data_IF_589859641171
#
_entry.id   IF_589859641171
#
_cell.length_a   1.000
_cell.length_b   1.000
_cell.length_c   1.000
_cell.angle_alpha   90.00
_cell.angle_beta   90.00
_cell.angle_gamma   90.00
#
_symmetry.space_group_name_H-M   'P 1'
#
loop_
_entity.id
_entity.type
_entity.pdbx_description
1 polymer ?
#
# COMPACT_ATOMS: atom_id res chain seq x y z
N UNK A 1 29.17 52.51 38.31
CA UNK A 1 30.24 52.16 38.89
C UNK A 1 30.14 50.59 38.95
N UNK A 2 31.26 50.41 38.98
CA UNK A 2 31.13 48.81 38.96
C UNK A 2 31.85 48.01 40.75
N UNK A 3 32.28 46.34 40.90
CA UNK A 3 31.25 45.86 41.76
C UNK A 3 32.22 45.26 42.91
N UNK A 4 31.56 44.21 43.91
CA UNK A 4 32.11 43.69 44.81
C UNK A 4 31.87 42.29 44.66
N UNK A 5 32.67 41.64 45.09
CA UNK A 5 32.64 40.33 45.09
C UNK A 5 32.42 39.40 46.34
N UNK A 6 32.34 38.46 46.23
CA UNK A 6 32.67 37.12 47.11
C UNK A 6 31.82 36.05 46.35
N UNK A 7 32.71 35.03 45.50
CA UNK A 7 33.26 34.01 45.91
C UNK A 7 32.98 32.63 46.49
N UNK A 8 32.98 31.76 45.58
CA UNK A 8 33.07 30.17 46.12
C UNK A 8 33.33 29.29 47.32
N UNK A 9 32.46 28.62 47.48
CA UNK A 9 33.23 26.96 47.71
C UNK A 9 31.74 25.94 47.52
N UNK A 10 32.30 25.21 46.13
CA UNK A 10 32.98 24.00 46.65
C UNK A 10 31.76 22.68 47.08
N UNK A 11 32.71 21.45 46.45
CA UNK A 11 31.84 20.46 46.18
C UNK A 11 32.19 19.07 47.53
N UNK A 12 31.06 18.27 47.95
CA UNK A 12 31.70 16.93 48.42
C UNK A 12 30.93 15.91 47.58
N UNK A 13 31.78 14.96 47.62
CA UNK A 13 31.98 13.38 46.93
C UNK A 13 31.96 12.17 47.96
N UNK A 14 31.65 11.11 47.23
CA UNK A 14 31.66 9.56 47.46
C UNK A 14 30.48 9.78 48.69
N UNK A 15 29.34 8.53 48.20
CA UNK A 15 29.51 6.95 48.13
C UNK A 15 29.87 6.21 49.29
N UNK A 16 29.07 4.87 49.00
CA UNK A 16 29.46 3.73 49.52
C UNK A 16 28.51 2.52 48.85
N UNK A 17 29.64 1.61 48.60
CA UNK A 17 28.58 0.30 48.58
C UNK A 17 28.25 -0.42 49.79
N UNK A 18 27.84 -2.16 50.11
CA UNK A 18 27.83 -3.00 49.58
C UNK A 18 27.02 -4.18 50.18
N UNK A 19 26.30 -5.30 49.52
CA UNK A 19 26.71 -6.51 49.09
C UNK A 19 25.84 -7.40 48.82
N UNK A 20 25.46 -8.30 47.86
CA UNK A 20 24.88 -9.48 48.30
C UNK A 20 23.76 -10.25 48.22
N UNK A 21 22.66 -11.02 48.04
CA UNK A 21 23.32 -12.44 47.23
C UNK A 21 22.19 -13.08 46.73
N UNK A 22 22.48 -13.92 45.75
CA UNK A 22 21.72 -15.36 45.15
C UNK A 22 20.96 -15.19 43.95
N UNK A 23 20.50 -15.83 43.26
CA UNK A 23 21.85 -16.79 42.46
C UNK A 23 21.18 -17.59 41.44
N UNK A 24 22.24 -18.35 40.97
CA UNK A 24 22.18 -18.43 39.64
C UNK A 24 22.18 -19.86 39.04
N UNK A 25 21.30 -20.51 38.21
CA UNK A 25 20.99 -21.99 38.62
C UNK A 25 22.43 -21.98 37.10
N UNK A 26 22.78 -23.42 37.55
CA UNK A 26 23.66 -24.40 37.04
C UNK A 26 23.26 -25.47 36.17
N UNK A 27 22.92 -26.05 35.25
CA UNK A 27 23.57 -27.47 34.82
C UNK A 27 23.09 -27.66 33.62
N UNK A 28 23.90 -28.65 32.31
CA UNK A 28 23.93 -28.68 30.85
C UNK A 28 23.33 -29.68 29.98
N UNK A 29 23.69 -29.68 29.54
CA UNK A 29 23.11 -30.86 28.22
C UNK A 29 22.73 -32.29 28.69
N UNK A 30 21.58 -32.86 28.06
CA UNK A 30 21.88 -34.28 27.77
C UNK A 30 21.98 -34.39 26.06
N UNK A 31 23.12 -35.34 25.70
CA UNK A 31 23.17 -36.51 24.23
C UNK A 31 22.94 -37.66 25.06
N UNK A 32 22.04 -38.31 23.67
CA UNK A 32 21.63 -39.74 24.01
C UNK A 32 20.69 -40.33 24.88
N UNK A 33 19.73 -40.32 24.12
CA UNK A 33 18.87 -41.90 25.12
C UNK A 33 17.74 -41.83 23.41
N UNK A 34 18.00 -43.27 22.68
CA UNK A 34 17.45 -43.61 21.73
C UNK A 34 15.81 -44.17 21.83
N UNK A 35 14.52 -44.19 21.79
CA UNK A 35 14.13 -45.63 21.65
C UNK A 35 12.51 -45.01 20.17
N UNK A 36 12.52 -45.84 19.93
CA UNK A 36 11.03 -46.24 18.75
C UNK A 36 10.36 -45.21 18.66
N UNK A 37 10.41 -44.40 17.36
CA UNK A 37 9.10 -44.13 16.59
C UNK A 37 8.91 -45.17 15.56
N UNK A 38 7.71 -45.66 15.66
CA UNK A 38 7.14 -46.90 14.04
C UNK A 38 7.27 -46.53 12.77
N UNK A 39 7.66 -46.93 12.13
CA UNK A 39 7.72 -47.04 10.29
C UNK A 39 6.62 -47.33 9.72
N UNK A 40 5.93 -46.64 8.95
CA UNK A 40 4.87 -46.29 8.48
C UNK A 40 5.51 -46.00 6.83
N UNK A 41 5.20 -46.31 5.61
CA UNK A 41 5.86 -46.57 4.30
C UNK A 41 4.77 -45.28 3.26
N UNK A 42 5.68 -44.97 2.42
CA UNK A 42 5.44 -44.42 0.79
C UNK A 42 3.86 -43.77 1.02
N UNK A 43 3.82 -42.95 -0.25
CA UNK A 43 4.23 -42.80 -1.43
C UNK A 43 4.64 -41.60 -1.82
N UNK A 44 5.43 -41.45 -3.20
CA UNK A 44 5.96 -39.99 -3.87
C UNK A 44 4.39 -40.21 -4.14
N UNK A 45 3.82 -38.93 -4.89
CA UNK A 45 3.00 -38.36 -5.79
C UNK A 45 2.69 -36.80 -5.92
N UNK A 46 3.30 -36.21 -6.57
CA UNK A 46 3.04 -34.73 -6.81
C UNK A 46 3.08 -34.50 -8.37
N UNK A 47 2.53 -35.00 -9.53
CA UNK A 47 2.42 -34.48 -10.65
C UNK A 47 0.98 -34.65 -10.76
N UNK A 48 0.30 -34.68 -12.57
CA UNK A 48 -0.94 -33.98 -12.77
C UNK A 48 -2.15 -33.30 -12.13
N UNK A 49 -2.04 -32.13 -12.31
CA UNK A 49 -3.60 -31.69 -12.03
C UNK A 49 -3.50 -30.72 -13.60
N UNK A 50 -3.34 -30.79 -14.81
CA UNK A 50 -3.29 -29.95 -16.01
C UNK A 50 -3.42 -30.59 -17.05
N UNK A 51 -4.73 -31.34 -17.14
CA UNK A 51 -5.39 -32.35 -18.65
C UNK A 51 -6.09 -33.14 -18.62
N UNK A 52 -7.45 -31.89 -17.92
CA UNK A 52 -8.44 -32.70 -18.08
C UNK A 52 -9.68 -31.92 -18.29
N UNK A 53 -9.88 -31.11 -19.34
CA UNK A 53 -10.73 -30.24 -19.83
C UNK A 53 -10.60 -30.19 -21.18
N UNK A 54 -10.67 -31.37 -22.06
CA UNK A 54 -11.26 -31.19 -23.52
C UNK A 54 -11.73 -32.85 -23.54
N UNK A 55 -12.52 -33.25 -24.45
CA UNK A 55 -12.86 -34.49 -24.77
C UNK A 55 -13.83 -35.34 -24.00
N UNK A 56 -15.15 -35.34 -23.61
CA UNK A 56 -16.18 -36.55 -23.96
C UNK A 56 -17.28 -35.54 -24.05
N UNK A 57 -18.21 -35.75 -25.44
CA UNK A 57 -19.21 -35.75 -25.72
C UNK A 57 -20.11 -36.40 -26.76
N UNK A 58 -20.56 -37.07 -26.85
CA UNK A 58 -20.98 -37.27 -28.23
C UNK A 58 -22.71 -37.56 -28.65
N UNK A 59 -22.98 -37.71 -29.75
CA UNK A 59 -24.52 -37.90 -30.04
C UNK A 59 -25.73 -39.21 -29.56
N UNK A 60 -27.10 -38.69 -29.05
CA UNK A 60 -27.43 -37.78 -30.46
C UNK A 60 -29.42 -38.29 -30.05
N UNK A 61 -30.34 -38.00 -31.19
CA UNK A 61 -31.06 -38.06 -31.29
C UNK A 61 -32.24 -38.16 -30.46
N UNK A 62 -33.45 -36.85 -31.08
CA UNK A 62 -34.91 -36.99 -31.80
C UNK A 62 -36.00 -38.07 -30.52
N UNK A 63 -36.95 -37.17 -29.85
CA UNK A 63 -37.91 -36.49 -30.63
C UNK A 63 -39.08 -35.82 -29.77
N UNK A 64 -39.80 -34.67 -30.37
CA UNK A 64 -41.07 -34.35 -30.19
C UNK A 64 -42.26 -33.89 -28.55
N UNK A 65 -42.93 -33.04 -29.16
CA UNK A 65 -44.02 -33.00 -28.57
C UNK A 65 -43.96 -31.77 -27.08
N UNK A 66 -44.77 -30.95 -27.03
CA UNK A 66 -45.60 -30.18 -27.15
C UNK A 66 -46.54 -30.10 -25.40
N UNK A 67 -46.13 -28.83 -24.49
CA UNK A 67 -46.85 -27.73 -23.92
C UNK A 67 -48.46 -28.60 -23.91
N UNK A 68 -49.05 -28.59 -22.52
CA UNK A 68 -49.27 -27.56 -21.68
C UNK A 68 -49.53 -26.92 -20.36
N UNK A 69 -49.73 -25.64 -19.96
CA UNK A 69 -49.52 -24.75 -19.14
C UNK A 69 -49.89 -26.09 -17.70
N UNK A 70 -49.75 -25.50 -16.64
CA UNK A 70 -50.69 -24.95 -15.25
C UNK A 70 -49.85 -24.32 -14.12
N UNK A 71 -50.65 -23.12 -13.27
CA UNK A 71 -50.03 -21.71 -13.07
C UNK A 71 -50.47 -21.46 -11.44
N UNK A 72 -49.86 -20.86 -10.65
CA UNK A 72 -50.13 -19.80 -9.40
C UNK A 72 -49.41 -20.39 -8.29
N UNK A 73 -49.19 -19.31 -7.27
CA UNK A 73 -48.91 -19.06 -5.59
C UNK A 73 -47.26 -19.22 -5.64
N UNK A 74 -46.29 -18.10 -5.67
CA UNK A 74 -46.79 -16.72 -4.22
C UNK A 74 -46.32 -17.58 -2.94
N UNK A 75 -45.01 -16.90 -2.64
CA UNK A 75 -45.05 -16.81 -1.41
C UNK A 75 -43.96 -15.61 -1.24
N UNK A 76 -44.26 -14.38 -0.73
CA UNK A 76 -43.08 -13.24 -1.22
C UNK A 76 -42.71 -12.76 0.24
N UNK A 77 -41.16 -13.33 0.59
CA UNK A 77 -40.48 -12.70 1.90
C UNK A 77 -39.74 -11.63 1.54
N UNK A 78 -40.24 -10.66 0.90
CA UNK A 78 -38.85 -9.72 1.08
C UNK A 78 -37.95 -9.41 2.73
N UNK A 79 -37.35 -9.81 2.10
CA UNK A 79 -35.74 -9.70 2.98
C UNK A 79 -34.77 -8.72 2.13
N UNK A 80 -34.91 -8.01 3.10
CA UNK A 80 -34.12 -6.28 2.43
C UNK A 80 -32.79 -6.86 2.03
N UNK A 81 -32.27 -7.57 1.17
CA UNK A 81 -30.46 -7.79 0.86
C UNK A 81 -29.98 -6.19 0.76
N UNK A 82 -29.50 -5.83 1.54
CA UNK A 82 -28.70 -4.42 1.13
C UNK A 82 -27.65 -4.32 0.24
N UNK A 83 -27.95 -4.38 -1.16
CA UNK A 83 -26.79 -4.39 -2.66
C UNK A 83 -25.69 -3.43 -2.22
N UNK A 84 -24.95 -4.53 -2.03
CA UNK A 84 -23.50 -4.08 -1.70
C UNK A 84 -23.30 -3.36 -2.73
N UNK A 85 -23.28 -2.21 -3.16
CA UNK A 85 -23.11 -1.32 -4.71
C UNK A 85 -21.68 -1.34 -4.96
N UNK A 86 -20.76 -3.08 -5.27
CA UNK A 86 -19.81 -2.86 -6.08
C UNK A 86 -19.78 -1.80 -7.34
N UNK A 87 -18.99 -0.62 -7.47
CA UNK A 87 -18.48 -0.05 -8.17
C UNK A 87 -18.04 -1.04 -9.59
N UNK A 88 -18.70 -0.50 -10.92
CA UNK A 88 -18.95 -1.92 -11.86
C UNK A 88 -17.81 -1.91 -12.36
N UNK A 89 -16.95 -2.75 -11.97
CA UNK A 89 -15.21 -2.64 -12.73
C UNK A 89 -14.59 -3.83 -11.91
N UNK A 90 -13.91 -4.33 -12.28
CA UNK A 90 -12.77 -5.16 -11.55
C UNK A 90 -11.57 -4.72 -10.21
N UNK A 91 -11.69 -4.80 -9.32
CA UNK A 91 -10.97 -4.85 -8.26
C UNK A 91 -9.78 -4.60 -8.76
N UNK A 92 -8.80 -3.79 -8.21
CA UNK A 92 -7.07 -3.64 -8.22
C UNK A 92 -6.49 -3.45 -6.91
N UNK A 93 -5.23 -3.92 -7.57
CA UNK A 93 -3.87 -4.27 -5.82
C UNK A 93 -2.87 -3.16 -6.27
N UNK A 94 -2.75 -2.25 -5.48
CA UNK A 94 -2.10 -1.02 -5.49
C UNK A 94 -0.44 -1.88 -4.51
N UNK A 95 0.54 -2.02 -5.04
CA UNK A 95 1.67 -2.28 -4.36
C UNK A 95 2.51 -1.12 -4.00
N UNK A 96 2.56 -0.92 -2.57
CA UNK A 96 3.68 0.41 -2.31
C UNK A 96 4.58 -0.19 -1.27
N UNK A 97 5.40 0.63 -0.98
CA UNK A 97 6.69 0.41 0.21
C UNK A 97 6.23 1.26 1.04
N UNK A 98 6.79 1.24 2.49
CA UNK A 98 6.22 2.03 3.70
C UNK A 98 7.22 3.81 3.10
N UNK A 99 6.88 4.18 4.31
CA UNK A 99 7.37 5.52 3.89
C UNK A 99 8.23 5.95 4.22
N UNK A 100 9.09 7.06 4.40
CA UNK A 100 10.35 7.09 4.42
C UNK A 100 11.02 6.75 6.10
N UNK A 101 12.03 6.07 6.23
CA UNK A 101 12.97 5.50 7.47
C UNK A 101 13.37 6.65 8.53
N UNK A 102 13.59 6.73 9.68
CA UNK A 102 14.27 7.11 10.46
C UNK A 102 15.84 7.20 10.16
N UNK A 103 16.86 8.62 10.17
CA UNK A 103 18.71 8.21 10.13
C UNK A 103 18.80 7.43 11.14
N UNK A 104 19.85 6.18 10.57
CA UNK A 104 20.07 4.76 11.56
C UNK A 104 19.19 3.69 11.59
N UNK A 105 18.11 3.98 11.37
CA UNK A 105 17.26 2.72 10.96
C UNK A 105 16.65 2.20 12.02
N UNK A 106 16.35 3.23 12.91
CA UNK A 106 15.19 3.46 14.27
C UNK A 106 13.97 2.89 13.72
N UNK A 107 13.19 2.48 14.57
CA UNK A 107 11.50 2.09 14.23
C UNK A 107 10.46 3.20 14.03
N UNK A 108 9.88 2.71 13.59
CA UNK A 108 8.89 3.81 13.07
C UNK A 108 9.41 4.89 11.73
N UNK A 109 8.41 5.98 11.21
CA UNK A 109 8.70 6.85 10.17
C UNK A 109 9.51 8.03 10.33
N UNK A 110 10.49 8.80 9.71
CA UNK A 110 10.47 10.01 9.42
C UNK A 110 9.53 11.05 9.65
N UNK A 111 9.91 12.25 9.60
CA UNK A 111 8.74 13.50 9.80
C UNK A 111 8.17 13.33 7.99
N UNK A 112 9.14 13.42 7.05
CA UNK A 112 8.69 13.60 5.89
C UNK A 112 7.66 11.97 5.82
N UNK A 113 8.25 10.79 6.53
CA UNK A 113 7.25 9.74 5.86
C UNK A 113 5.91 9.70 6.79
N UNK A 114 5.65 10.51 7.62
CA UNK A 114 4.25 11.15 8.51
C UNK A 114 3.39 11.96 7.55
N UNK A 115 4.39 12.59 6.36
CA UNK A 115 3.83 13.39 5.75
C UNK A 115 3.20 12.67 4.41
N UNK A 116 3.85 11.59 3.99
CA UNK A 116 3.25 10.52 3.56
C UNK A 116 2.00 9.77 3.25
N UNK A 117 2.03 9.34 4.71
CA UNK A 117 1.01 8.53 5.53
C UNK A 117 0.04 9.36 5.46
N UNK A 118 -0.19 10.75 5.57
CA UNK A 118 -1.13 11.60 5.33
C UNK A 118 -1.55 11.84 3.87
N UNK A 119 -0.50 11.48 2.93
CA UNK A 119 -0.78 12.24 1.72
C UNK A 119 -2.05 11.33 1.00
N UNK A 120 -1.83 9.85 1.72
CA UNK A 120 -2.50 8.26 1.29
C UNK A 120 -3.72 8.46 1.27
N UNK A 121 -4.20 9.45 1.99
CA UNK A 121 -5.60 9.94 2.40
C UNK A 121 -6.42 10.20 1.02
N UNK A 122 -5.46 11.04 -0.17
CA UNK A 122 -5.76 12.22 -0.86
C UNK A 122 -5.36 10.78 -1.96
N UNK A 123 -4.60 9.87 -2.22
CA UNK A 123 -4.08 8.96 -3.02
C UNK A 123 -5.62 7.65 -3.31
N UNK A 124 -5.68 7.20 -1.54
CA UNK A 124 -6.47 6.32 -2.04
C UNK A 124 -7.62 5.87 -1.34
N UNK A 125 -8.05 7.36 -0.61
CA UNK A 125 -9.38 7.50 0.32
C UNK A 125 -11.04 7.84 -0.43
N UNK A 126 -10.32 7.98 -2.19
CA UNK A 126 -11.59 8.24 -3.15
C UNK A 126 -11.53 8.09 -4.19
N UNK A 127 -12.45 8.81 -5.04
CA UNK A 127 -12.70 8.09 -6.58
C UNK A 127 -12.61 6.84 -6.70
N UNK A 128 -11.77 6.59 -8.76
CA UNK A 128 -11.03 5.22 -8.46
C UNK A 128 -10.46 4.08 -8.18
N UNK A 129 -9.51 5.18 -7.02
CA UNK A 129 -8.39 4.81 -6.74
C UNK A 129 -9.12 4.85 -4.96
N UNK A 130 -9.88 4.76 -4.35
CA UNK A 130 -10.67 4.49 -3.14
C UNK A 130 -10.26 3.24 -3.00
N UNK A 131 -10.02 2.79 -1.54
CA UNK A 131 -9.49 1.40 -1.59
C UNK A 131 -10.64 0.75 -0.17
N UNK A 132 -10.36 -0.21 -0.42
CA UNK A 132 -11.79 -1.27 0.81
C UNK A 132 -10.83 -2.12 1.52
N UNK A 133 -9.77 -2.36 1.39
CA UNK A 133 -9.29 -3.58 2.39
C UNK A 133 -7.70 -3.40 2.02
N UNK A 134 -6.72 -2.99 3.23
CA UNK A 134 -5.53 -2.53 3.61
C UNK A 134 -4.92 -3.92 3.82
N UNK A 135 -3.72 -4.02 3.19
CA UNK A 135 -2.50 -5.68 4.27
C UNK A 135 -1.32 -4.68 4.60
N UNK A 136 -1.00 -4.91 5.74
CA UNK A 136 0.65 -3.90 5.53
C UNK A 136 1.27 -5.87 6.43
N UNK A 137 2.26 -5.16 6.14
CA UNK A 137 2.95 -6.07 7.30
C UNK A 137 3.06 -6.49 8.93
N UNK A 138 3.25 -7.13 9.02
CA UNK A 138 3.41 -8.00 10.98
C UNK A 138 4.20 -7.11 11.51
N UNK A 139 4.39 -6.69 12.43
CA UNK A 139 5.26 -6.09 13.29
C UNK A 139 5.44 -6.61 14.29
N UNK A 140 6.66 -6.37 15.64
CA UNK A 140 6.81 -7.01 16.90
C UNK A 140 6.23 -5.92 17.59
N UNK A 141 5.95 -7.00 18.77
CA UNK A 141 5.69 -5.93 20.21
C UNK A 141 7.13 -4.52 20.62
N UNK A 142 8.08 -4.94 20.37
CA UNK A 142 9.17 -3.98 20.41
C UNK A 142 8.96 -2.82 19.70
N UNK A 143 8.16 -2.90 18.08
CA UNK A 143 7.77 -2.13 17.16
C UNK A 143 8.90 -2.49 16.32
N UNK A 144 9.75 -3.13 16.33
CA UNK A 144 10.61 -3.32 14.97
C UNK A 144 9.21 -4.12 13.84
N UNK A 145 9.68 -3.76 12.53
CA UNK A 145 9.03 -4.04 11.22
C UNK A 145 7.62 -3.16 11.41
N UNK A 146 7.63 -1.96 12.17
CA UNK A 146 6.45 -1.20 12.30
C UNK A 146 5.64 -0.22 11.14
N UNK A 147 6.81 0.18 10.64
CA UNK A 147 6.53 1.20 9.19
C UNK A 147 5.85 0.88 8.31
N UNK A 148 5.50 -0.23 7.75
CA UNK A 148 4.32 0.14 6.76
C UNK A 148 2.89 -0.07 7.23
N UNK A 149 2.91 -0.63 8.77
CA UNK A 149 1.24 -0.36 9.50
C UNK A 149 0.71 1.49 9.50
N UNK A 150 2.28 2.19 10.28
CA UNK A 150 2.61 3.07 10.36
C UNK A 150 2.14 3.98 8.82
N UNK A 151 2.43 3.70 7.72
CA UNK A 151 2.43 4.40 6.51
C UNK A 151 0.98 4.44 6.11
N UNK A 152 -0.16 3.15 6.20
CA UNK A 152 -1.05 3.26 5.72
C UNK A 152 -2.38 3.41 6.99
N UNK A 153 -1.82 3.29 8.14
CA UNK A 153 -2.77 3.74 9.42
C UNK A 153 -3.36 5.26 9.27
N UNK A 154 -3.36 6.36 8.40
CA UNK A 154 -4.23 7.79 8.50
C UNK A 154 -4.99 7.25 7.41
N UNK A 155 -4.59 6.51 6.28
CA UNK A 155 -5.73 5.87 5.55
C UNK A 155 -6.80 5.15 6.09
N UNK A 156 -6.37 4.22 6.78
CA UNK A 156 -7.29 3.01 6.87
C UNK A 156 -7.94 3.94 8.13
N UNK A 157 -7.97 4.94 9.30
CA UNK A 157 -8.42 5.66 9.94
C UNK A 157 -9.30 6.76 9.39
N UNK A 158 -9.37 7.16 8.33
CA UNK A 158 -10.09 7.80 7.43
C UNK A 158 -10.82 7.25 6.47
N UNK A 159 -10.77 5.98 6.37
CA UNK A 159 -11.64 4.98 5.71
C UNK A 159 -12.70 4.23 6.88
N UNK A 160 -12.19 4.37 7.39
CA UNK A 160 -13.12 3.34 8.84
C UNK A 160 -12.86 1.79 8.90
N UNK A 161 -11.72 1.41 8.23
CA UNK A 161 -11.45 0.44 7.93
C UNK A 161 -10.24 -0.14 8.74
N UNK A 162 -9.91 -1.63 8.80
CA UNK A 162 -8.57 -1.95 9.39
C UNK A 162 -7.74 -2.40 8.69
N UNK A 163 -6.84 -2.39 9.07
CA UNK A 163 -5.45 -2.71 8.43
C UNK A 163 -5.00 -4.58 8.87
N UNK A 164 -5.10 -5.41 7.83
CA UNK A 164 -4.79 -6.86 7.80
C UNK A 164 -3.63 -6.91 8.01
N UNK A 165 -2.99 -7.27 9.64
CA UNK A 165 -1.67 -7.23 9.29
C UNK A 165 -1.17 -8.43 9.83
N UNK A 166 -2.16 -10.20 9.54
CA UNK A 166 -1.96 -11.19 9.54
C UNK A 166 -0.63 -11.79 8.71
N UNK A 167 -0.70 -11.20 7.83
CA UNK A 167 1.07 -12.25 6.87
C UNK A 167 2.42 -11.43 7.39
N UNK A 168 3.00 -12.50 7.86
CA UNK A 168 4.75 -11.87 8.50
C UNK A 168 5.54 -11.61 6.81
N UNK A 169 6.78 -10.82 6.88
CA UNK A 169 7.51 -10.25 6.12
C UNK A 169 7.78 -11.13 5.34
N UNK A 170 8.11 -12.48 5.37
CA UNK A 170 8.57 -13.14 4.75
C UNK A 170 7.30 -13.72 3.78
N UNK A 171 6.35 -14.07 4.06
CA UNK A 171 5.18 -14.40 3.26
C UNK A 171 4.45 -13.80 2.47
N UNK A 172 5.15 -14.04 1.01
CA UNK A 172 4.39 -13.54 0.24
C UNK A 172 3.09 -14.16 -0.18
N UNK A 173 3.08 -15.66 -0.14
CA UNK A 173 1.75 -15.95 -0.57
C UNK A 173 0.50 -15.88 -0.01
N UNK A 174 0.73 -15.77 1.46
CA UNK A 174 -0.15 -15.13 2.44
C UNK A 174 -1.07 -13.77 1.93
N UNK A 175 0.00 -12.69 1.35
CA UNK A 175 -0.31 -11.18 0.51
C UNK A 175 -1.26 -11.65 -0.41
N UNK A 176 -0.61 -12.48 -1.48
CA UNK A 176 -1.21 -12.63 -2.65
C UNK A 176 -2.32 -13.68 -2.35
N UNK A 177 -2.72 -14.15 -1.71
CA UNK A 177 -3.94 -15.09 -1.26
C UNK A 177 -5.18 -14.21 -0.90
N UNK A 178 -5.03 -13.13 0.03
CA UNK A 178 -5.71 -11.99 0.75
C UNK A 178 -6.24 -11.64 0.05
N UNK A 179 -4.82 -10.93 -1.03
CA UNK A 179 -5.69 -9.65 -2.05
C UNK A 179 -5.99 -10.06 -3.73
N UNK A 180 -5.93 -11.40 -3.82
CA UNK A 180 -6.57 -12.12 -5.14
C UNK A 180 -8.07 -12.21 -4.57
N UNK A 181 -8.49 -12.74 -3.53
CA UNK A 181 -9.51 -13.01 -2.72
C UNK A 181 -10.48 -11.69 -2.70
N UNK A 182 -9.91 -10.66 -2.53
CA UNK A 182 -10.79 -9.38 -2.13
C UNK A 182 -11.08 -8.79 -3.13
N UNK A 183 -10.13 -8.97 -4.60
CA UNK A 183 -10.15 -8.18 -5.91
C UNK A 183 -11.52 -9.00 -6.84
N UNK A 184 -11.21 -10.16 -6.16
CA UNK A 184 -11.89 -11.32 -7.03
C UNK A 184 -13.99 -10.94 -6.36
N UNK A 185 -13.92 -10.24 -5.19
CA UNK A 185 -14.79 -9.37 -4.77
C UNK A 185 -15.13 -8.02 -5.57
N UNK A 186 -14.47 -7.69 -6.30
CA UNK A 186 -14.40 -6.13 -6.93
C UNK A 186 -13.76 -5.14 -5.78
N UNK A 187 -13.11 -5.36 -4.94
CA UNK A 187 -12.63 -4.49 -3.60
C UNK A 187 -11.44 -4.52 -4.43
N UNK A 188 -10.40 -2.96 -3.89
CA UNK A 188 -9.50 -2.24 -4.68
C UNK A 188 -8.96 -2.68 -3.25
N UNK A 189 -7.41 -2.75 -3.24
CA UNK A 189 -6.88 -3.76 -2.01
C UNK A 189 -5.30 -2.53 -2.32
N UNK A 190 -4.52 -2.48 -1.09
CA UNK A 190 -3.65 -1.82 -0.28
C UNK A 190 -2.64 -3.04 0.18
N UNK A 191 -1.37 -2.92 -0.57
CA UNK A 191 -0.47 -4.01 0.06
C UNK A 191 0.65 -2.66 0.62
N UNK A 192 0.94 -2.88 1.29
CA UNK A 192 2.14 -1.63 2.32
C UNK A 192 3.06 -2.92 2.82
N UNK A 193 4.90 -2.38 2.22
CA UNK A 193 5.74 -3.39 2.75
C UNK A 193 7.34 -2.96 2.65
N UNK A 194 7.87 -3.51 2.73
CA UNK A 194 9.33 -3.66 2.78
C UNK A 194 10.02 -3.40 1.52
N UNK A 195 10.56 -2.68 0.28
CA UNK A 195 11.03 -2.65 -0.57
C UNK A 195 11.81 -3.71 -1.06
N UNK A 196 11.86 -4.63 0.08
CA UNK A 196 13.45 -6.44 -1.09
C UNK A 196 12.08 -7.33 -0.82
N UNK A 197 10.88 -7.19 -0.11
CA UNK A 197 9.82 -8.59 0.06
C UNK A 197 8.75 -8.22 -1.10
N UNK A 198 8.74 -6.77 -1.43
CA UNK A 198 8.11 -6.26 -2.56
C UNK A 198 8.10 -6.64 -3.99
N UNK A 199 9.38 -7.80 -4.14
CA UNK A 199 10.02 -8.12 -5.60
C UNK A 199 9.27 -9.39 -5.39
N UNK A 200 8.91 -10.31 -3.71
CA UNK A 200 8.47 -12.01 -3.69
C UNK A 200 7.17 -11.91 -3.95
N UNK A 201 6.32 -10.88 -3.24
CA UNK A 201 4.94 -10.74 -3.10
C UNK A 201 4.43 -10.36 -4.78
N UNK A 202 5.44 -9.86 -5.35
CA UNK A 202 4.87 -9.43 -7.40
C UNK A 202 5.47 -10.80 -7.56
N UNK A 203 6.24 -11.24 -7.59
CA UNK A 203 6.23 -12.53 -8.01
C UNK A 203 5.17 -13.72 -7.70
N UNK A 204 4.74 -13.66 -6.30
CA UNK A 204 3.67 -14.27 -5.66
C UNK A 204 1.74 -13.84 -6.39
N UNK A 205 2.06 -12.86 -6.95
CA UNK A 205 1.31 -11.91 -8.45
C UNK A 205 1.30 -12.28 -9.64
N UNK A 206 2.47 -13.62 -10.40
CA UNK A 206 2.90 -13.13 -11.39
C UNK A 206 3.57 -12.40 -11.98
N UNK A 207 3.91 -11.33 -11.00
CA UNK A 207 4.81 -10.37 -11.85
C UNK A 207 6.44 -10.77 -11.67
N UNK A 208 6.92 -10.60 -12.62
CA UNK A 208 8.62 -10.94 -12.85
C UNK A 208 9.42 -9.20 -12.54
N UNK A 209 10.85 -9.33 -12.56
CA UNK A 209 11.49 -8.74 -12.65
C UNK A 209 11.40 -7.29 -11.82
N UNK A 210 10.36 -7.46 -10.88
CA UNK A 210 10.13 -6.17 -9.48
C UNK A 210 11.59 -6.10 -9.12
N UNK A 211 11.79 -4.60 -8.83
CA UNK A 211 13.16 -4.16 -8.73
C UNK A 211 12.45 -2.45 -8.08
N UNK A 212 12.02 -2.68 -6.76
CA UNK A 212 11.65 -1.38 -6.39
C UNK A 212 12.88 -0.27 -6.14
N UNK A 213 13.43 0.77 -6.65
CA UNK A 213 14.25 1.81 -6.20
C UNK A 213 14.49 1.80 -4.93
N UNK A 214 16.03 1.67 -4.19
CA UNK A 214 16.03 1.81 -3.01
C UNK A 214 16.10 3.37 -2.50
N UNK A 215 16.13 4.50 -3.59
CA UNK A 215 16.13 6.00 -3.15
C UNK A 215 14.90 6.19 -3.08
N UNK A 216 13.82 5.99 -3.57
CA UNK A 216 12.44 6.11 -4.09
C UNK A 216 11.85 5.72 -2.60
N UNK A 217 10.61 6.22 -2.28
CA UNK A 217 9.94 5.95 -1.28
C UNK A 217 8.04 5.92 -1.51
N UNK A 218 7.55 6.81 -2.92
CA UNK A 218 6.59 7.11 -3.29
C UNK A 218 6.12 6.14 -4.78
N UNK A 219 7.04 5.09 -5.60
CA UNK A 219 6.72 4.77 -6.64
C UNK A 219 5.38 3.76 -6.14
N UNK A 220 3.92 3.69 -7.02
CA UNK A 220 3.13 2.79 -6.70
C UNK A 220 2.83 2.17 -8.25
N UNK A 221 2.57 0.56 -7.51
CA UNK A 221 2.61 -0.03 -8.89
C UNK A 221 1.14 -0.47 -8.61
N UNK A 222 0.18 -0.68 -9.58
CA UNK A 222 -1.89 -0.85 -9.87
C UNK A 222 -1.08 -2.27 -10.89
N UNK A 223 -1.59 -2.95 -10.24
CA UNK A 223 -2.16 -4.64 -10.94
C UNK A 223 -3.51 -4.65 -10.84
N UNK A 224 -4.00 -5.08 -12.07
CA UNK A 224 -4.77 -5.78 -12.53
C UNK A 224 -5.53 -7.00 -11.29
N UNK A 225 -6.32 -7.16 -11.24
CA UNK A 225 -7.32 -8.83 -10.65
C UNK A 225 -6.72 -9.99 -11.15
N UNK A 226 -5.75 -10.06 -12.24
CA UNK A 226 -5.24 -10.87 -12.63
C UNK A 226 -3.58 -11.23 -12.63
N UNK A 227 -3.00 -10.32 -12.03
CA UNK A 227 -1.47 -10.01 -11.37
C UNK A 227 -1.24 -9.17 -12.66
N UNK A 228 -1.33 -8.76 -13.68
CA UNK A 228 -0.60 -8.26 -14.43
C UNK A 228 -0.46 -6.72 -14.03
N UNK A 229 0.62 -5.67 -14.29
CA UNK A 229 1.15 -4.72 -14.30
C UNK A 229 0.06 -3.80 -14.97
N UNK A 230 -0.91 -2.64 -14.70
CA UNK A 230 -1.59 -2.29 -15.23
C UNK A 230 -1.20 -0.46 -15.34
N UNK A 231 -0.03 0.11 -14.55
CA UNK A 231 0.30 1.39 -14.35
C UNK A 231 1.58 1.20 -13.68
N UNK A 232 2.43 2.22 -13.58
CA UNK A 232 3.47 1.95 -12.69
C UNK A 232 3.87 3.72 -12.36
N UNK A 233 3.20 4.24 -11.27
CA UNK A 233 3.36 6.03 -11.59
C UNK A 233 3.92 6.53 -9.77
N UNK A 234 4.42 7.72 -9.57
CA UNK A 234 4.18 8.21 -8.23
C UNK A 234 3.07 8.37 -7.31
N UNK A 235 2.59 8.49 -6.13
CA UNK A 235 1.91 8.49 -4.99
C UNK A 235 1.55 10.45 -5.04
N UNK A 236 2.61 11.09 -5.84
CA UNK A 236 2.58 12.65 -6.36
C UNK A 236 2.17 13.11 -4.89
N UNK A 237 2.89 12.95 -3.96
CA UNK A 237 2.68 13.89 -2.46
C UNK A 237 3.47 15.09 -2.69
N UNK A 238 2.68 16.24 -3.07
CA UNK A 238 2.83 17.62 -2.28
C UNK A 238 3.83 17.81 -1.52
N UNK A 239 4.90 18.30 -1.69
CA UNK A 239 5.82 18.98 -0.96
C UNK A 239 6.87 17.50 -0.55
N UNK A 240 7.11 16.56 -1.29
CA UNK A 240 7.58 15.02 -1.40
C UNK A 240 8.16 14.16 -2.85
N UNK A 241 6.90 14.96 -3.50
CA UNK A 241 7.37 14.17 -4.55
C UNK A 241 7.04 15.14 -6.02
N UNK A 242 7.32 16.36 -5.69
CA UNK A 242 6.76 17.17 -6.87
C UNK A 242 7.81 16.96 -7.88
N UNK A 243 9.24 16.60 -7.78
CA UNK A 243 9.89 16.35 -9.28
C UNK A 243 9.82 15.20 -9.93
N UNK A 244 8.71 14.51 -9.40
CA UNK A 244 7.93 13.52 -10.03
C UNK A 244 6.39 12.93 -10.34
N UNK A 245 5.72 14.36 -10.09
CA UNK A 245 4.56 14.59 -10.86
C UNK A 245 4.26 14.51 -12.19
N UNK A 246 3.04 13.71 -12.20
CA UNK A 246 3.03 12.85 -13.59
C UNK A 246 3.90 11.66 -14.23
N UNK A 247 4.77 11.48 -13.39
CA UNK A 247 5.74 10.78 -13.73
C UNK A 247 5.79 9.06 -14.14
N UNK A 248 5.73 8.05 -14.66
CA UNK A 248 5.28 6.47 -15.03
C UNK A 248 6.19 5.93 -15.40
N UNK A 249 5.79 4.75 -15.22
CA UNK A 249 6.91 3.42 -15.82
C UNK A 249 6.54 3.23 -17.16
N UNK A 250 7.53 2.70 -17.82
CA UNK A 250 7.76 2.31 -19.05
C UNK A 250 8.84 1.16 -19.64
N UNK A 251 8.21 0.53 -20.60
CA UNK A 251 8.79 -0.43 -21.17
C UNK A 251 9.88 -0.20 -22.16
N UNK A 252 9.82 1.32 -22.26
CA UNK A 252 10.99 1.92 -22.98
C UNK A 252 12.15 2.33 -22.22
N UNK A 253 11.97 1.71 -20.65
CA UNK A 253 12.98 2.45 -20.17
C UNK A 253 14.35 1.47 -20.20
N UNK A 254 15.79 1.80 -19.86
CA UNK A 254 16.81 0.95 -20.30
C UNK A 254 16.93 -0.10 -18.99
N UNK A 255 17.36 -1.25 -19.51
CA UNK A 255 17.59 -2.15 -18.98
C UNK A 255 17.77 -2.36 -17.10
N UNK A 256 18.75 -1.88 -17.33
CA UNK A 256 19.29 -0.83 -15.90
C UNK A 256 18.44 -0.56 -14.68
N UNK A 257 17.40 0.32 -15.51
CA UNK A 257 16.93 0.97 -14.99
C UNK A 257 14.91 0.47 -14.79
N UNK A 258 14.85 -0.55 -15.86
CA UNK A 258 13.19 -1.16 -15.63
C UNK A 258 13.25 -1.43 -13.98
N UNK A 259 11.89 -1.31 -13.99
CA UNK A 259 10.99 -1.92 -12.62
C UNK A 259 10.40 -2.88 -12.69
N UNK A 260 10.10 -3.50 -14.04
CA UNK A 260 9.49 -5.14 -14.06
C UNK A 260 10.32 -5.60 -15.50
N UNK A 261 9.63 -7.01 -15.69
CA UNK A 261 9.56 -7.35 -16.84
C UNK A 261 8.57 -7.14 -18.03
N UNK A 262 9.41 -7.27 -18.97
CA UNK A 262 8.13 -6.72 -20.12
C UNK A 262 7.02 -7.39 -20.12
N UNK A 263 7.62 -9.24 -20.02
CA UNK A 263 5.44 -9.59 -19.93
C UNK A 263 5.20 -9.54 -19.03
N UNK A 264 5.50 -8.70 -17.42
CA UNK A 264 4.76 -8.46 -16.74
C UNK A 264 3.49 -7.52 -16.40
N UNK A 265 3.44 -7.04 -17.77
CA UNK A 265 3.00 -5.44 -18.12
C UNK A 265 1.26 -6.21 -18.39
N UNK A 266 0.25 -5.77 -18.34
CA UNK A 266 -0.97 -6.12 -19.42
C UNK A 266 -0.89 -5.41 -20.73
N UNK A 267 -1.42 -6.10 -21.81
CA UNK A 267 -1.45 -5.48 -23.17
C UNK A 267 -1.65 -4.19 -23.51
N UNK A 268 -1.14 -3.51 -23.71
CA UNK A 268 -1.08 -2.26 -24.26
C UNK A 268 -0.30 -1.10 -22.65
N UNK A 269 0.04 -1.45 -21.97
CA UNK A 269 0.41 -0.96 -20.86
C UNK A 269 1.87 -0.99 -20.45
N UNK A 270 2.24 0.51 -20.55
CA UNK A 270 3.95 0.99 -20.21
C UNK A 270 4.32 0.94 -21.87
N UNK A 271 3.70 1.06 -22.63
CA UNK A 271 3.99 1.41 -24.69
C UNK A 271 4.57 2.99 -24.60
N UNK A 272 4.12 3.70 -24.02
CA UNK A 272 3.77 5.27 -23.18
C UNK A 272 5.36 5.62 -23.49
N UNK A 273 5.91 6.45 -24.54
CA UNK A 273 7.28 6.85 -24.58
C UNK A 273 7.16 7.43 -23.06
N UNK A 274 8.20 8.32 -22.23
CA UNK A 274 8.78 8.79 -21.50
C UNK A 274 9.05 10.24 -22.13
N UNK A 275 8.23 10.71 -23.03
CA UNK A 275 8.30 12.06 -23.48
C UNK A 275 9.16 12.82 -22.37
N UNK A 276 10.62 13.63 -21.73
CA UNK A 276 10.68 14.63 -21.12
C UNK A 276 8.58 15.92 -21.50
N UNK A 277 8.49 15.66 -20.19
CA UNK A 277 6.85 16.38 -20.38
C UNK A 277 7.10 18.21 -20.34
N UNK A 278 7.08 17.87 -21.60
CA UNK A 278 6.50 19.26 -22.19
C UNK A 278 7.49 20.46 -21.70
N UNK A 279 8.80 21.10 -21.89
CA UNK A 279 9.20 22.07 -20.34
C UNK A 279 8.37 23.54 -21.04
N UNK A 280 7.73 23.19 -21.90
CA UNK A 280 6.65 24.67 -21.99
C UNK A 280 5.63 25.05 -21.00
N UNK A 281 5.05 23.43 -21.03
CA UNK A 281 3.77 23.09 -20.21
C UNK A 281 4.12 23.47 -18.17
N UNK A 282 5.67 22.90 -18.08
CA UNK A 282 6.09 23.43 -17.27
C UNK A 282 6.46 24.56 -16.45
N UNK A 283 6.96 25.17 -17.55
CA UNK A 283 7.29 26.83 -17.38
C UNK A 283 6.26 27.42 -17.66
N UNK A 284 5.54 27.65 -18.29
CA UNK A 284 3.49 28.79 -18.58
C UNK A 284 3.40 28.08 -17.28
N UNK A 285 3.66 27.01 -16.19
CA UNK A 285 2.81 26.57 -15.21
C UNK A 285 3.59 27.19 -13.67
N UNK A 286 4.66 27.42 -14.21
CA UNK A 286 5.54 27.87 -12.81
C UNK A 286 5.26 29.76 -13.08
N UNK A 287 5.25 29.54 -14.63
CA UNK A 287 4.95 31.41 -15.38
C UNK A 287 3.81 31.84 -14.31
N UNK A 288 2.34 31.04 -14.37
CA UNK A 288 0.73 31.19 -13.86
C UNK A 288 0.93 31.19 -12.40
N UNK A 289 2.11 30.39 -11.87
CA UNK A 289 1.99 30.28 -10.52
C UNK A 289 2.96 31.77 -9.63
N UNK A 290 3.86 31.58 -10.68
CA UNK A 290 4.50 33.35 -10.56
C UNK A 290 3.46 34.68 -10.30
N UNK A 291 3.07 34.71 -11.92
CA UNK A 291 2.28 35.99 -11.77
C UNK A 291 1.21 35.49 -10.65
N UNK A 292 0.68 34.49 -10.21
CA UNK A 292 -0.69 34.46 -9.33
C UNK A 292 0.15 34.93 -7.76
N UNK A 293 1.49 34.42 -7.75
CA UNK A 293 2.00 34.96 -6.05
C UNK A 293 2.46 36.61 -6.78
N UNK A 294 3.09 37.02 -7.56
CA UNK A 294 3.30 38.37 -7.75
C UNK A 294 2.24 39.23 -8.03
N UNK A 295 0.80 38.89 -7.98
CA UNK A 295 -0.45 40.08 -8.16
C UNK A 295 -0.66 39.53 -6.75
N UNK A 296 -0.53 38.46 -6.25
CA UNK A 296 -1.17 38.62 -4.75
C UNK A 296 0.22 39.57 -3.63
N UNK A 297 1.21 39.85 -4.37
CA UNK A 297 2.35 40.20 -3.57
C UNK A 297 1.95 42.06 -4.13
N UNK A 298 1.28 42.53 -5.05
CA UNK A 298 0.90 43.73 -5.56
C UNK A 298 0.13 44.73 -5.31
N UNK A 299 -1.27 43.79 -4.30
CA UNK A 299 -2.23 43.77 -3.49
C UNK A 299 -1.78 44.64 -2.33
N UNK A 300 -2.36 45.33 -1.60
CA UNK A 300 -2.70 45.47 0.22
C UNK A 300 -3.03 44.60 0.52
N UNK A 301 -3.12 44.31 1.81
CA UNK A 301 -3.69 43.76 2.65
C UNK A 301 -5.20 44.64 3.04
N UNK A 302 -4.88 45.66 2.87
CA UNK A 302 -6.03 45.88 3.15
C UNK A 302 -7.15 46.00 1.88
N UNK A 303 -6.74 46.04 0.56
CA UNK A 303 -7.72 45.80 -0.79
C UNK A 303 -8.17 44.50 -1.29
N UNK A 304 -7.31 43.43 -0.67
CA UNK A 304 -7.63 42.27 -0.41
C UNK A 304 -8.90 41.80 0.40
N UNK A 305 -8.76 42.91 1.46
CA UNK A 305 -10.26 42.48 2.40
C UNK A 305 -11.59 43.09 1.37
N UNK A 306 -11.33 43.63 0.45
CA UNK A 306 -12.73 44.35 -0.44
C UNK A 306 -12.97 43.92 -1.82
N UNK A 307 -12.20 42.85 -2.19
CA UNK A 307 -12.19 42.01 -2.95
C UNK A 307 -12.95 40.97 -2.45
N UNK A 308 -12.38 40.26 -1.59
CA UNK A 308 -13.06 39.66 -0.67
C UNK A 308 -14.20 39.68 0.36
N UNK A 309 -14.64 40.49 0.62
CA UNK A 309 -15.59 41.17 1.37
C UNK A 309 -17.35 39.89 0.78
N UNK A 310 -17.63 39.39 1.65
CA UNK A 310 -18.89 38.28 1.75
C UNK A 310 -20.02 39.48 0.99
N UNK A 311 -20.35 39.20 -0.08
CA UNK A 311 -21.83 40.16 -0.67
C UNK A 311 -22.96 39.89 0.46
N UNK A 312 -23.13 41.13 1.03
CA UNK A 312 -24.50 41.44 1.96
C UNK A 312 -25.50 41.72 1.43
N UNK A 313 -25.98 40.30 0.86
CA UNK A 313 -27.40 40.37 0.35
C UNK A 313 -28.32 40.98 1.34
N UNK A 314 -29.28 42.31 1.07
CA UNK A 314 -29.76 42.99 2.33
C UNK A 314 -31.28 43.07 2.02
N UNK A 315 -32.07 42.04 1.70
CA UNK A 315 -33.45 42.04 1.65
C UNK A 315 -33.83 41.05 3.11
N UNK A 316 -34.68 41.02 3.43
CA UNK A 316 -35.95 42.57 3.79
C UNK A 316 -36.27 42.72 4.50
N UNK A 317 -37.45 43.49 4.91
CA UNK A 317 -37.68 44.13 5.87
C UNK A 317 -38.29 43.94 7.29
#
# INVERSE_FOLDING_TARGET
MAPLHFKTLFALLAASLLALSLGAVLNPNPSDALAAAPSVFLSDDYAQTQHAFLSAQDGGDEDNENIPSLASNEDDVSSSSSSHHGSGGPGRIFLIRHAEKRKGGHNGLAEKGKVRAQCLKHVFGHGEYKVDYIIAQAYKPDGRRSRPYETVKPLADHLGIEVDLHCEREQADCVAKRALKAVSQGKNVLVCWQHKALTDIARAFGVRGLRYPAARSDILFQLSHKGKVSAIRSEECSGLDDDFRGWHGSKKMRPEDKLVDDEAWAPGAGEHDHSPVDDEAAEARAEADLEAETLLAAYSLDELTEIFAPVHDSDEE
#
